data_IF_188442167075
#
_entry.id   IF_188442167075
#
_cell.length_a   1.000
_cell.length_b   1.000
_cell.length_c   1.000
_cell.angle_alpha   90.00
_cell.angle_beta   90.00
_cell.angle_gamma   90.00
#
_symmetry.space_group_name_H-M   'P 1'
#
loop_
_entity.id
_entity.type
_entity.pdbx_description
1 polymer ?
#
# COMPACT_ATOMS: atom_id res chain seq x y z
N UNK A 1 24.03 -5.94 38.88
CA UNK A 1 24.86 -6.82 38.47
C UNK A 1 24.81 -7.02 36.86
N UNK A 2 25.78 -7.54 36.11
CA UNK A 2 25.46 -8.08 34.38
C UNK A 2 24.34 -8.09 34.21
N UNK A 3 23.85 -9.43 34.83
CA UNK A 3 23.20 -10.40 34.20
C UNK A 3 21.57 -9.84 34.20
N UNK A 4 21.30 -9.19 35.76
CA UNK A 4 20.43 -8.28 35.53
C UNK A 4 20.20 -7.45 34.48
N UNK A 5 20.73 -6.66 33.69
CA UNK A 5 20.79 -6.00 32.43
C UNK A 5 20.47 -6.77 31.20
N UNK A 6 21.11 -7.93 31.67
CA UNK A 6 21.06 -8.95 30.11
C UNK A 6 20.08 -9.29 30.07
N UNK A 7 19.13 -9.61 31.51
CA UNK A 7 17.39 -10.00 31.29
C UNK A 7 16.87 -8.60 31.08
N UNK A 8 17.05 -7.82 31.56
CA UNK A 8 16.33 -6.33 31.25
C UNK A 8 16.29 -6.21 29.65
N UNK A 9 17.60 -6.52 28.83
CA UNK A 9 17.32 -6.35 27.36
C UNK A 9 16.64 -7.24 26.69
N UNK A 10 16.57 -8.96 27.11
CA UNK A 10 15.99 -9.81 26.51
C UNK A 10 14.79 -9.60 26.74
N UNK A 11 14.04 -9.19 27.88
CA UNK A 11 12.73 -8.73 28.18
C UNK A 11 12.37 -7.53 27.68
N UNK A 12 13.18 -6.75 27.41
CA UNK A 12 12.09 -5.34 26.33
C UNK A 12 12.27 -5.88 24.63
N UNK A 13 13.18 -6.61 24.63
CA UNK A 13 13.67 -7.42 22.89
C UNK A 13 12.34 -7.92 22.76
N UNK A 14 11.86 -8.93 24.19
CA UNK A 14 11.05 -9.41 23.61
C UNK A 14 9.14 -8.95 23.26
N UNK A 15 9.49 -7.84 24.76
CA UNK A 15 7.80 -6.85 24.69
C UNK A 15 8.05 -6.21 22.85
N UNK A 16 8.67 -5.71 22.49
CA UNK A 16 8.78 -5.51 21.29
C UNK A 16 8.87 -6.18 20.01
N UNK A 17 9.30 -7.20 19.73
CA UNK A 17 8.77 -8.93 19.02
C UNK A 17 7.73 -8.82 19.51
N UNK A 18 7.27 -8.99 20.46
CA UNK A 18 5.63 -9.30 20.80
C UNK A 18 4.62 -8.33 19.86
N UNK A 19 4.86 -6.99 20.53
CA UNK A 19 4.29 -6.05 20.02
C UNK A 19 3.99 -5.98 18.43
N UNK A 20 5.38 -6.23 17.72
CA UNK A 20 5.27 -6.15 16.71
C UNK A 20 5.13 -7.10 15.71
N UNK A 21 4.87 -8.19 16.60
CA UNK A 21 4.17 -9.35 16.28
C UNK A 21 2.60 -9.64 15.65
N UNK A 22 2.15 -8.88 16.97
CA UNK A 22 0.65 -8.39 17.12
C UNK A 22 0.18 -7.35 16.26
N UNK A 23 1.03 -6.56 15.79
CA UNK A 23 0.77 -5.28 14.78
C UNK A 23 1.09 -6.02 13.60
N UNK A 24 2.03 -6.69 13.70
CA UNK A 24 1.52 -7.74 12.20
C UNK A 24 0.10 -8.43 11.87
N UNK A 25 0.02 -8.71 12.93
CA UNK A 25 -1.42 -9.74 12.86
C UNK A 25 -2.30 -8.92 13.30
N UNK A 26 -2.51 -7.63 13.35
CA UNK A 26 -3.41 -6.98 13.42
C UNK A 26 -4.24 -6.57 12.22
N UNK A 27 -2.68 -6.01 11.45
CA UNK A 27 -2.95 -5.77 10.06
C UNK A 27 -3.05 -6.74 8.93
N UNK A 28 -2.56 -8.30 8.94
CA UNK A 28 -2.97 -8.80 8.68
C UNK A 28 -4.52 -8.75 7.75
N UNK A 29 -5.10 -8.05 6.62
CA UNK A 29 -6.21 -8.37 6.17
C UNK A 29 -6.28 -9.67 5.82
N UNK A 30 -7.32 -9.78 6.70
CA UNK A 30 -7.88 -11.66 5.66
C UNK A 30 -9.11 -10.86 4.72
N UNK A 31 -8.81 -11.42 3.42
CA UNK A 31 -10.16 -11.68 2.44
C UNK A 31 -11.04 -12.68 2.36
N UNK A 32 -12.55 -12.17 2.36
CA UNK A 32 -13.70 -12.84 2.59
C UNK A 32 -14.43 -12.63 0.53
N UNK A 33 -14.98 -13.86 0.42
CA UNK A 33 -15.96 -13.81 -1.08
C UNK A 33 -16.95 -12.03 -1.32
N UNK A 34 -16.97 -11.79 -2.12
CA UNK A 34 -17.62 -10.34 -2.48
C UNK A 34 -16.87 -9.18 -2.00
N UNK A 35 -15.32 -9.48 -1.09
CA UNK A 35 -14.37 -8.33 -0.68
C UNK A 35 -13.73 -7.64 -1.91
N UNK A 36 -14.24 -5.94 -2.31
CA UNK A 36 -13.40 -5.10 -3.13
C UNK A 36 -12.09 -5.45 -3.26
N UNK A 37 -11.20 -5.46 -4.07
CA UNK A 37 -10.32 -5.33 -4.63
C UNK A 37 -9.66 -4.36 -5.74
N UNK A 38 -8.79 -3.61 -4.98
CA UNK A 38 -8.63 -2.34 -5.91
C UNK A 38 -9.32 -1.16 -5.94
N UNK A 39 -9.45 -0.91 -7.19
CA UNK A 39 -10.90 0.06 -7.62
C UNK A 39 -11.73 -0.42 -8.35
N UNK A 40 -11.47 -1.48 -9.39
CA UNK A 40 -12.48 -1.98 -10.35
C UNK A 40 -13.03 -3.59 -9.57
N UNK A 41 -12.34 -3.97 -9.20
CA UNK A 41 -12.88 -5.37 -8.82
C UNK A 41 -12.91 -5.97 -7.64
N UNK A 42 -13.64 -7.26 -7.62
CA UNK A 42 -14.73 -7.83 -6.68
C UNK A 42 -14.03 -9.31 -6.65
N UNK A 43 -13.57 -9.92 -5.27
CA UNK A 43 -13.19 -11.18 -5.10
C UNK A 43 -14.40 -12.30 -5.02
N UNK A 44 -14.20 -13.27 -5.41
CA UNK A 44 -15.12 -14.62 -5.28
C UNK A 44 -14.54 -15.55 -5.14
N UNK A 45 -14.65 -16.30 -4.00
CA UNK A 45 -14.12 -17.63 -3.63
C UNK A 45 -14.89 -18.89 -3.84
N UNK A 46 -14.53 -20.01 -4.72
CA UNK A 46 -15.19 -20.93 -4.85
C UNK A 46 -14.34 -22.07 -4.35
N UNK A 47 -15.11 -22.76 -4.00
CA UNK A 47 -14.70 -24.27 -3.59
C UNK A 47 -14.84 -25.15 -4.71
N UNK A 48 -13.47 -25.86 -4.81
CA UNK A 48 -13.04 -26.74 -6.12
C UNK A 48 -12.45 -28.27 -5.51
N UNK A 49 -12.22 -28.69 -6.63
CA UNK A 49 -11.28 -29.86 -6.68
C UNK A 49 -9.77 -29.40 -7.09
N UNK A 50 -9.48 -28.42 -7.61
CA UNK A 50 -8.55 -27.88 -7.95
C UNK A 50 -8.27 -26.20 -7.77
N UNK A 51 -6.88 -26.22 -7.04
CA UNK A 51 -6.80 -24.66 -7.55
C UNK A 51 -6.63 -23.76 -8.77
N UNK A 52 -7.42 -22.78 -8.61
CA UNK A 52 -7.69 -21.92 -10.19
C UNK A 52 -8.09 -20.50 -9.80
N UNK A 53 -7.48 -19.63 -10.86
CA UNK A 53 -7.79 -18.30 -10.74
C UNK A 53 -8.43 -18.17 -12.04
N UNK A 54 -9.23 -17.06 -12.03
CA UNK A 54 -9.91 -16.42 -13.65
C UNK A 54 -10.16 -14.97 -13.11
N UNK A 55 -9.03 -14.25 -13.92
CA UNK A 55 -9.39 -12.81 -13.70
C UNK A 55 -10.36 -11.89 -14.71
N UNK A 56 -11.06 -11.66 -14.35
CA UNK A 56 -12.26 -11.18 -15.67
C UNK A 56 -12.34 -9.69 -15.71
N UNK A 57 -12.95 -8.81 -15.98
CA UNK A 57 -13.04 -7.88 -16.30
C UNK A 57 -13.36 -6.66 -14.94
N UNK A 58 -14.44 -7.02 -14.16
CA UNK A 58 -14.44 -6.48 -12.47
C UNK A 58 -14.89 -7.63 -11.60
N UNK A 59 -14.56 -8.88 -12.02
CA UNK A 59 -14.64 -9.63 -11.01
C UNK A 59 -13.38 -11.09 -11.05
N UNK A 60 -12.99 -11.41 -9.77
CA UNK A 60 -11.50 -11.92 -9.18
C UNK A 60 -12.33 -13.78 -9.12
N UNK A 61 -12.09 -14.58 -9.40
CA UNK A 61 -12.77 -15.82 -9.23
C UNK A 61 -11.25 -16.42 -8.58
N UNK A 62 -11.24 -17.00 -7.30
CA UNK A 62 -10.18 -18.00 -6.92
C UNK A 62 -10.92 -19.17 -6.16
N UNK A 63 -10.53 -20.44 -6.88
CA UNK A 63 -11.20 -21.75 -6.63
C UNK A 63 -10.19 -22.45 -5.54
N UNK A 64 -10.35 -23.22 -4.72
CA UNK A 64 -9.52 -23.55 -3.36
C UNK A 64 -10.56 -24.12 -2.94
N UNK A 65 -9.16 -25.53 -2.90
CA UNK A 65 -9.48 -27.07 -2.54
C UNK A 65 -10.34 -27.31 -1.33
N UNK A 66 -11.14 -27.99 -1.14
CA UNK A 66 -11.69 -28.00 0.07
C UNK A 66 -10.98 -28.41 1.07
N UNK A 67 -9.85 -29.35 1.19
CA UNK A 67 -8.98 -29.79 2.19
C UNK A 67 -7.88 -28.51 2.84
N UNK A 68 -7.91 -27.60 1.93
CA UNK A 68 -6.60 -26.57 2.67
C UNK A 68 -7.00 -26.04 3.61
N UNK A 69 -5.87 -25.66 4.16
CA UNK A 69 -5.59 -25.51 5.42
C UNK A 69 -6.34 -23.47 5.51
N UNK A 70 -6.75 -22.83 6.41
CA UNK A 70 -6.93 -21.27 6.24
C UNK A 70 -5.87 -20.38 5.76
N UNK A 71 -4.56 -20.78 6.35
CA UNK A 71 -3.65 -20.03 6.41
C UNK A 71 -3.06 -20.20 5.08
N UNK A 72 -3.09 -21.64 3.92
CA UNK A 72 -2.69 -21.42 2.84
C UNK A 72 -3.97 -20.98 1.76
N UNK A 73 -5.00 -20.54 1.97
CA UNK A 73 -6.14 -20.50 1.40
C UNK A 73 -5.91 -18.68 1.45
N UNK A 74 -5.49 -18.21 2.63
CA UNK A 74 -5.28 -16.69 2.42
C UNK A 74 -4.32 -16.22 2.26
N UNK A 75 -3.01 -17.43 2.13
CA UNK A 75 -1.78 -17.00 1.14
C UNK A 75 -1.85 -16.88 -0.18
N UNK A 76 -2.51 -17.85 -0.62
CA UNK A 76 -3.24 -17.88 -2.37
C UNK A 76 -3.89 -16.71 -2.54
N UNK A 77 -5.17 -16.42 -1.61
CA UNK A 77 -5.85 -15.07 -2.21
C UNK A 77 -4.64 -14.17 -2.30
N UNK A 78 -4.05 -13.37 -1.30
CA UNK A 78 -3.19 -12.31 -0.86
C UNK A 78 -2.35 -12.41 -2.27
N UNK A 79 -1.71 -13.30 -2.91
CA UNK A 79 -1.06 -13.79 -3.91
C UNK A 79 -1.98 -13.10 -4.99
N UNK A 80 -2.90 -13.73 -5.21
CA UNK A 80 -3.78 -13.17 -6.74
C UNK A 80 -4.16 -11.86 -6.58
N UNK A 81 -4.45 -11.30 -5.26
CA UNK A 81 -5.03 -9.49 -5.04
C UNK A 81 -3.95 -8.84 -5.20
N UNK A 82 -2.59 -9.32 -4.60
CA UNK A 82 -1.31 -8.63 -5.15
C UNK A 82 -1.10 -8.46 -6.82
N UNK A 83 -1.20 -9.72 -7.31
CA UNK A 83 -1.09 -9.62 -9.25
C UNK A 83 -2.25 -8.56 -9.83
N UNK A 84 -3.83 -8.90 -9.35
CA UNK A 84 -4.63 -7.66 -9.63
C UNK A 84 -4.56 -6.33 -9.10
N UNK A 85 -3.75 -5.83 -8.35
CA UNK A 85 -3.67 -4.38 -7.77
C UNK A 85 -2.53 -3.93 -8.67
N UNK A 86 -1.50 -4.98 -8.75
CA UNK A 86 -0.01 -4.51 -9.64
C UNK A 86 -1.08 -4.10 -11.00
N UNK A 87 -1.66 -5.12 -11.49
CA UNK A 87 -2.67 -4.76 -13.17
C UNK A 87 -2.97 -3.92 -13.45
N UNK A 88 -3.62 -3.24 -12.45
CA UNK A 88 -4.59 -2.15 -11.98
C UNK A 88 -3.73 -0.74 -11.67
N UNK A 89 -2.54 -0.95 -10.67
CA UNK A 89 -1.74 0.11 -10.58
C UNK A 89 -1.03 0.66 -11.70
N UNK A 90 -0.27 -0.27 -12.45
CA UNK A 90 0.44 -0.42 -14.21
C UNK A 90 -0.24 0.59 -15.07
N UNK A 91 -2.10 0.72 -14.92
CA UNK A 91 -2.62 1.00 -15.49
C UNK A 91 -2.60 2.64 -15.67
N UNK A 92 -3.39 2.68 -13.89
CA UNK A 92 -3.62 3.81 -13.18
C UNK A 92 -2.83 4.66 -12.94
N UNK A 93 -1.59 4.48 -11.99
CA UNK A 93 -0.97 4.89 -11.01
C UNK A 93 -0.13 6.15 -12.15
N UNK A 94 0.35 5.76 -13.28
CA UNK A 94 1.48 6.41 -14.15
C UNK A 94 0.92 7.08 -15.01
N UNK A 95 -0.72 6.89 -15.02
CA UNK A 95 -1.73 8.10 -15.90
C UNK A 95 -2.02 9.42 -14.94
N UNK A 96 -2.05 8.80 -13.63
CA UNK A 96 -2.52 10.04 -12.65
C UNK A 96 -1.51 10.88 -12.26
N UNK A 97 -0.75 10.30 -12.11
CA UNK A 97 0.74 10.60 -11.63
C UNK A 97 1.27 12.13 -13.12
N UNK A 98 1.02 11.25 -13.92
CA UNK A 98 1.65 12.23 -14.69
C UNK A 98 0.71 13.85 -15.63
N UNK A 99 -0.49 13.20 -15.43
CA UNK A 99 -1.92 14.14 -14.98
C UNK A 99 -1.53 15.13 -13.96
N UNK A 100 -1.53 14.55 -12.50
CA UNK A 100 -1.12 15.48 -12.11
C UNK A 100 0.15 16.37 -11.65
N UNK A 101 1.13 16.00 -12.01
CA UNK A 101 2.32 16.65 -12.53
C UNK A 101 2.11 17.93 -13.72
N UNK A 102 1.50 17.49 -14.69
CA UNK A 102 1.39 18.28 -15.53
C UNK A 102 0.20 19.51 -15.21
N UNK A 103 -0.68 19.30 -14.13
CA UNK A 103 -1.82 20.09 -13.51
C UNK A 103 -1.01 21.10 -12.77
N UNK A 104 -0.27 20.69 -12.10
CA UNK A 104 0.36 21.45 -10.87
C UNK A 104 1.91 22.13 -11.18
N UNK A 105 2.76 21.64 -12.59
CA UNK A 105 4.07 21.57 -12.97
C UNK A 105 5.21 21.60 -12.27
N UNK A 106 5.02 19.66 -11.95
CA UNK A 106 5.38 19.32 -11.29
C UNK A 106 6.38 18.70 -12.29
N UNK A 107 8.00 18.50 -12.33
CA UNK A 107 8.65 17.71 -13.33
C UNK A 107 9.44 15.83 -12.79
N UNK A 108 9.20 15.07 -13.27
CA UNK A 108 9.85 13.97 -12.57
C UNK A 108 10.80 13.36 -13.33
N UNK A 109 11.34 12.46 -13.31
CA UNK A 109 12.68 11.76 -14.51
C UNK A 109 11.71 10.32 -14.66
N UNK A 110 11.36 9.55 -13.83
CA UNK A 110 10.47 8.33 -13.83
C UNK A 110 9.74 7.69 -13.11
N UNK A 111 8.80 6.68 -13.31
CA UNK A 111 7.96 6.44 -11.65
C UNK A 111 8.02 4.60 -12.19
N UNK A 112 8.36 4.28 -11.07
CA UNK A 112 8.20 2.90 -10.59
C UNK A 112 7.36 2.54 -9.49
N UNK A 113 6.83 1.31 -10.01
CA UNK A 113 5.55 0.19 -8.99
C UNK A 113 6.78 -0.45 -8.12
N UNK A 114 6.18 -0.80 -7.11
CA UNK A 114 6.90 -1.11 -5.86
C UNK A 114 5.61 -2.02 -4.98
N UNK A 115 6.04 -2.98 -4.52
CA UNK A 115 5.10 -3.29 -2.94
C UNK A 115 6.25 -3.18 -1.54
N UNK A 116 5.85 -1.98 -1.32
CA UNK A 116 6.97 -2.09 -0.05
C UNK A 116 5.71 -2.00 0.99
N UNK A 117 6.82 -2.79 2.32
CA UNK A 117 5.28 -3.41 3.44
C UNK A 117 4.75 -1.90 3.95
N UNK A 118 5.77 -0.66 3.92
CA UNK A 118 5.61 0.50 5.20
C UNK A 118 5.94 1.85 5.03
N UNK A 119 5.56 1.91 3.51
CA UNK A 119 5.68 3.03 3.09
C UNK A 119 4.85 3.42 1.58
N UNK A 120 4.01 3.79 1.30
CA UNK A 120 2.79 4.43 0.29
C UNK A 120 3.79 4.86 -0.99
N UNK A 121 5.04 6.14 -0.76
CA UNK A 121 5.52 6.24 -2.20
C UNK A 121 7.22 6.93 -1.57
N UNK A 122 7.88 7.19 -2.11
CA UNK A 122 8.97 7.87 -2.37
C UNK A 122 9.27 8.29 -3.43
N UNK A 123 10.26 9.48 -3.45
CA UNK A 123 11.15 10.48 -3.97
C UNK A 123 12.56 10.23 -4.36
N UNK A 124 13.21 10.00 -4.96
CA UNK A 124 15.28 9.96 -5.00
C UNK A 124 15.15 11.43 -5.15
N UNK A 125 16.44 11.93 -4.77
CA UNK A 125 16.64 13.08 -5.43
C UNK A 125 17.15 13.20 -6.76
N UNK A 126 17.57 12.57 -7.20
CA UNK A 126 17.04 12.59 -8.73
C UNK A 126 15.78 12.13 -9.37
N UNK A 127 14.80 12.90 -9.15
CA UNK A 127 13.07 12.65 -9.64
C UNK A 127 12.66 11.34 -10.15
N UNK A 128 13.67 10.08 -8.90
CA UNK A 128 12.51 8.83 -9.45
C UNK A 128 11.29 8.92 -8.22
N UNK A 129 10.21 8.30 -8.88
CA UNK A 129 9.06 8.24 -8.08
C UNK A 129 8.68 7.14 -8.25
N UNK A 130 8.66 6.42 -6.82
CA UNK A 130 8.12 4.80 -6.52
C UNK A 130 7.15 4.82 -5.75
N UNK A 131 6.29 4.12 -6.43
CA UNK A 131 4.59 4.42 -5.93
C UNK A 131 3.90 2.70 -5.35
N UNK A 132 3.39 2.71 -4.24
CA UNK A 132 3.17 1.32 -4.01
C UNK A 132 1.41 1.03 -4.36
N UNK A 133 1.81 -0.49 -4.93
CA UNK A 133 0.09 -0.77 -6.13
C UNK A 133 -0.77 -1.24 -4.52
N UNK A 134 -0.52 -0.98 -3.53
CA UNK A 134 -1.33 -0.29 -2.31
C UNK A 134 -1.94 0.60 -2.39
N UNK A 135 -1.91 1.31 -3.08
CA UNK A 135 -2.71 2.25 -2.90
C UNK A 135 -3.61 2.37 -3.88
N UNK A 136 -3.87 1.27 -4.69
CA UNK A 136 -5.08 1.27 -5.27
C UNK A 136 -6.34 0.48 -4.67
N UNK A 137 -5.88 0.31 -3.08
CA UNK A 137 -7.10 -0.42 -1.87
C UNK A 137 -7.33 0.87 -1.30
N UNK A 138 -6.96 1.86 -1.68
CA UNK A 138 -7.51 3.14 -0.63
C UNK A 138 -8.22 4.43 -1.38
N UNK A 139 -8.77 4.94 -1.04
CA UNK A 139 -10.16 6.14 -1.74
C UNK A 139 -8.95 6.84 -3.02
N UNK A 140 -9.59 7.32 -3.75
CA UNK A 140 -8.89 8.72 -4.62
C UNK A 140 -7.98 9.15 -4.20
N UNK A 141 -8.93 9.98 -3.50
CA UNK A 141 -8.06 11.50 -2.46
C UNK A 141 -7.45 11.00 -2.07
N UNK A 142 -6.57 9.96 -1.18
CA UNK A 142 -5.82 9.71 -0.22
C UNK A 142 -4.50 9.54 -1.71
N UNK A 143 -4.95 8.43 -2.63
CA UNK A 143 -3.92 8.39 -3.40
C UNK A 143 -3.50 9.33 -3.82
N UNK A 144 -4.13 10.21 -4.50
CA UNK A 144 -3.68 11.73 -5.45
C UNK A 144 -2.96 12.26 -4.30
N UNK A 145 -3.50 12.35 -2.97
CA UNK A 145 -2.59 13.00 -1.58
C UNK A 145 -0.60 12.51 -1.82
N UNK A 146 -0.91 11.09 -1.82
CA UNK A 146 0.21 10.06 -1.85
C UNK A 146 1.14 10.98 -3.08
N UNK A 147 0.52 10.77 -4.91
CA UNK A 147 1.07 11.08 -5.61
C UNK A 147 1.27 12.48 -5.75
N UNK A 148 0.51 13.77 -5.33
CA UNK A 148 1.15 14.84 -4.63
C UNK A 148 2.50 15.03 -3.76
N UNK A 149 2.18 14.58 -2.98
CA UNK A 149 3.41 14.17 -1.61
C UNK A 149 4.33 13.76 -2.41
N UNK A 150 4.60 13.06 -3.70
CA UNK A 150 5.91 12.85 -3.98
C UNK A 150 6.27 13.10 -5.20
N UNK A 151 5.11 14.16 -5.72
CA UNK A 151 5.99 15.17 -6.53
C UNK A 151 6.24 16.10 -6.20
N UNK A 152 5.66 16.56 -4.84
CA UNK A 152 6.50 17.62 -4.51
C UNK A 152 7.85 17.64 -3.99
N UNK A 153 8.03 16.24 -3.16
CA UNK A 153 9.51 16.18 -3.01
C UNK A 153 10.75 16.66 -4.02
N UNK A 154 10.14 16.70 -5.28
CA UNK A 154 11.03 16.83 -6.50
C UNK A 154 11.46 18.19 -6.64
N UNK A 155 10.94 19.00 -5.69
CA UNK A 155 11.40 20.41 -5.49
C UNK A 155 11.89 20.66 -3.52
N UNK A 156 11.09 19.75 -2.78
CA UNK A 156 11.54 19.58 -1.35
C UNK A 156 11.67 18.40 -0.91
N UNK A 157 12.90 18.51 -0.43
CA UNK A 157 13.35 17.07 0.03
C UNK A 157 13.08 16.25 0.97
N UNK A 158 12.64 17.34 2.09
CA UNK A 158 12.60 17.40 3.57
C UNK A 158 11.08 18.04 3.57
N UNK A 159 10.06 17.72 4.84
CA UNK A 159 9.02 18.24 4.95
C UNK A 159 9.08 19.19 5.81
N UNK A 160 9.98 20.30 5.22
CA UNK A 160 10.11 21.72 6.15
C UNK A 160 8.22 22.56 5.92
N UNK A 161 8.94 23.62 6.22
CA UNK A 161 7.66 24.88 5.65
C UNK A 161 7.53 25.15 4.08
N UNK A 162 8.34 24.92 3.55
CA UNK A 162 8.30 25.61 1.90
C UNK A 162 7.26 23.48 1.63
N UNK A 163 8.26 22.79 1.78
CA UNK A 163 6.98 21.29 1.53
C UNK A 163 5.97 21.68 1.76
N UNK A 164 5.44 21.88 3.00
CA UNK A 164 3.88 21.67 3.67
C UNK A 164 3.29 23.05 2.96
N UNK A 165 3.74 23.96 2.10
CA UNK A 165 3.22 25.53 2.12
C UNK A 165 2.71 25.38 0.50
N UNK A 166 3.88 24.42 -0.33
CA UNK A 166 3.57 24.19 -1.65
C UNK A 166 2.10 22.98 -1.40
N UNK A 167 2.14 21.57 -0.79
CA UNK A 167 1.67 21.25 -0.85
C UNK A 167 -0.30 21.01 -0.72
N UNK A 168 -0.17 22.01 0.41
CA UNK A 168 -1.46 22.89 0.79
C UNK A 168 -1.81 23.21 -0.59
N UNK A 169 -1.12 24.64 -1.01
CA UNK A 169 -1.60 24.84 -2.66
C UNK A 169 -1.97 24.48 -3.08
N UNK A 170 -1.40 23.36 -3.89
CA UNK A 170 -1.76 22.47 -4.97
C UNK A 170 -3.05 21.05 -4.35
N UNK A 171 -3.04 21.35 -3.20
CA UNK A 171 -4.15 19.98 -2.56
C UNK A 171 -4.66 20.95 -1.06
N UNK A 172 -5.71 21.65 -0.77
CA UNK A 172 -5.92 22.50 0.33
C UNK A 172 -6.55 20.89 0.90
N UNK A 173 -6.02 21.03 2.16
CA UNK A 173 -6.37 20.36 3.58
C UNK A 173 -5.04 18.65 3.49
N UNK A 174 -4.07 18.80 2.84
CA UNK A 174 -3.11 17.60 2.56
C UNK A 174 -2.60 17.59 3.95
N UNK A 175 -2.72 18.27 4.78
CA UNK A 175 -2.82 17.87 6.32
C UNK A 175 -3.96 16.97 6.98
N UNK A 176 -4.69 17.12 6.59
CA UNK A 176 -5.88 16.67 7.03
C UNK A 176 -6.00 14.77 6.26
N UNK A 177 -5.81 15.10 5.49
CA UNK A 177 -5.30 13.56 4.55
C UNK A 177 -3.81 13.28 4.92
N UNK A 178 -3.25 13.38 5.57
CA UNK A 178 -2.06 13.06 5.94
C UNK A 178 -2.37 12.50 7.20
N UNK A 179 -2.98 13.14 7.99
CA UNK A 179 -3.69 12.38 9.34
C UNK A 179 -4.59 11.35 9.37
N UNK A 180 -5.52 10.93 7.61
CA UNK A 180 -6.60 9.90 7.67
C UNK A 180 -5.55 9.07 7.12
N UNK A 181 -4.41 9.59 6.30
CA UNK A 181 -3.61 7.93 5.59
C UNK A 181 -2.96 7.25 6.57
N UNK A 182 -2.47 7.83 7.75
CA UNK A 182 -2.04 7.06 8.91
C UNK A 182 -2.80 6.19 9.16
N UNK A 183 -4.41 5.69 9.24
CA UNK A 183 -5.25 4.57 9.84
C UNK A 183 -4.68 3.57 8.74
N UNK A 184 -4.29 4.08 7.35
CA UNK A 184 -4.03 3.02 6.28
C UNK A 184 -2.39 1.93 6.82
N UNK A 185 -3.12 0.85 6.00
CA UNK A 185 -1.44 0.04 6.35
C UNK A 185 -1.00 -0.30 4.77
N UNK A 186 0.38 0.31 3.75
CA UNK A 186 0.34 0.14 2.67
C UNK A 186 0.60 -1.65 2.36
N UNK A 187 0.42 -2.29 3.69
CA UNK A 187 0.57 -3.77 3.92
C UNK A 187 -0.55 -5.09 3.54
N UNK A 188 -0.83 -5.14 2.43
CA UNK A 188 -1.61 -5.87 1.73
C UNK A 188 -1.84 -7.50 2.63
#
# INVERSE_FOLDING_TARGET
TKENRLRDFIDRSRSGIRRALAEIKSHSHSYSDGDKIGRSHRLRLVTGVRAGVTIGRNLVTVTLPAGMSDGLKQKQIKQVVAKVLKQEAQRYLPKRLHYLANKHGYTYQRVRLTYAKTRWGSCSSKGTISLNIALMTISEQLSDYVLLHELTHTHHMNHGVGFWRELETVLPGAKQLDRQLRHYSPYL
#
